data_IF_648579503433
#
_entry.id   IF_648579503433
#
_cell.length_a   1.000
_cell.length_b   1.000
_cell.length_c   1.000
_cell.angle_alpha   90.00
_cell.angle_beta   90.00
_cell.angle_gamma   90.00
#
_symmetry.space_group_name_H-M   'P 1'
#
loop_
_entity.id
_entity.type
_entity.pdbx_description
1 polymer ?
#
# COMPACT_ATOMS: atom_id res chain seq x y z
N UNK A 1 -46.38 39.30 50.45
CA UNK A 1 -46.24 38.31 49.80
C UNK A 1 -46.15 38.67 48.16
N UNK A 2 -45.27 38.41 48.18
CA UNK A 2 -45.35 38.08 46.79
C UNK A 2 -45.03 36.65 45.94
N UNK A 3 -46.55 36.84 44.78
CA UNK A 3 -46.94 35.35 44.38
C UNK A 3 -46.67 35.58 42.91
N UNK A 4 -45.83 34.69 42.22
CA UNK A 4 -45.72 34.10 40.70
C UNK A 4 -46.77 34.35 39.74
N UNK A 5 -46.53 34.52 38.62
CA UNK A 5 -45.89 33.24 37.28
C UNK A 5 -45.83 33.83 36.05
N UNK A 6 -45.22 33.45 35.69
CA UNK A 6 -45.28 33.00 33.87
C UNK A 6 -45.71 34.17 32.43
N UNK A 7 -44.86 34.10 31.61
CA UNK A 7 -43.79 33.70 30.72
C UNK A 7 -43.25 34.81 29.64
N UNK A 8 -42.04 34.65 29.24
CA UNK A 8 -41.19 34.09 28.15
C UNK A 8 -40.08 34.61 27.77
N UNK A 9 -38.77 33.66 27.30
CA UNK A 9 -38.03 33.79 26.98
C UNK A 9 -37.55 34.59 25.51
N UNK A 10 -36.05 35.35 25.96
CA UNK A 10 -35.30 35.93 24.97
C UNK A 10 -34.18 36.34 25.36
N UNK A 11 -32.67 36.22 25.64
CA UNK A 11 -32.27 35.80 24.49
C UNK A 11 -30.67 34.52 24.95
N UNK A 12 -30.95 33.47 24.31
CA UNK A 12 -29.68 32.73 24.61
C UNK A 12 -29.32 32.19 22.85
N UNK A 13 -28.45 32.76 22.77
CA UNK A 13 -27.56 32.89 21.08
C UNK A 13 -26.39 33.02 21.33
N UNK A 14 -25.19 32.56 21.85
CA UNK A 14 -23.84 32.55 21.75
C UNK A 14 -23.21 30.98 21.95
N UNK A 15 -24.12 30.04 21.15
CA UNK A 15 -22.92 29.43 20.87
C UNK A 15 -22.75 28.43 19.66
N UNK A 16 -21.58 28.41 19.77
CA UNK A 16 -20.64 27.38 18.79
C UNK A 16 -20.84 27.69 17.41
N UNK A 17 -19.76 28.18 16.68
CA UNK A 17 -19.46 27.69 15.23
C UNK A 17 -18.26 26.76 15.47
N UNK A 18 -19.04 25.71 14.86
CA UNK A 18 -18.25 24.38 14.85
C UNK A 18 -16.51 24.73 14.06
N UNK A 19 -15.76 23.92 14.51
CA UNK A 19 -14.01 23.86 14.18
C UNK A 19 -14.26 23.29 12.60
N UNK A 20 -14.94 24.07 11.68
CA UNK A 20 -15.06 22.81 10.52
C UNK A 20 -14.17 23.48 9.12
N UNK A 21 -13.16 24.44 9.23
CA UNK A 21 -12.03 24.25 8.27
C UNK A 21 -10.86 23.71 8.16
N UNK A 22 -10.40 23.34 9.41
CA UNK A 22 -9.38 22.83 9.36
C UNK A 22 -9.52 21.23 9.40
N UNK A 23 -10.28 21.06 9.43
CA UNK A 23 -10.80 19.29 9.76
C UNK A 23 -11.07 18.75 8.42
N UNK A 24 -11.61 19.78 7.79
CA UNK A 24 -11.94 19.20 6.27
C UNK A 24 -11.03 19.58 5.08
N UNK A 25 -9.69 20.06 5.90
CA UNK A 25 -8.19 20.49 4.69
C UNK A 25 -7.66 19.15 5.30
N UNK A 26 -7.84 18.60 6.37
CA UNK A 26 -6.83 17.01 6.72
C UNK A 26 -7.46 15.52 6.20
N UNK A 27 -8.74 15.77 5.56
CA UNK A 27 -9.19 14.60 5.01
C UNK A 27 -8.46 13.86 3.64
N UNK A 28 -8.16 12.37 3.56
CA UNK A 28 -7.79 12.11 2.43
C UNK A 28 -8.32 12.17 1.07
N UNK A 29 -7.62 12.81 0.40
CA UNK A 29 -8.52 13.08 -0.83
C UNK A 29 -8.70 12.13 -1.83
N UNK A 30 -7.73 11.00 -1.79
CA UNK A 30 -7.97 9.78 -3.02
C UNK A 30 -7.92 8.60 -1.76
N UNK A 31 -8.55 8.12 -2.26
CA UNK A 31 -8.78 6.52 -1.91
C UNK A 31 -8.37 5.61 -2.69
N UNK A 32 -7.79 4.27 -2.30
CA UNK A 32 -7.69 3.51 -3.24
C UNK A 32 -9.03 2.42 -3.42
N UNK A 33 -9.29 2.17 -3.91
CA UNK A 33 -10.89 1.16 -3.96
C UNK A 33 -10.38 -0.40 -3.87
N UNK A 34 -9.59 -0.37 -5.15
CA UNK A 34 -9.24 -2.04 -5.84
C UNK A 34 -7.89 -2.05 -6.34
N UNK A 35 -7.29 -2.76 -6.37
CA UNK A 35 -5.94 -3.36 -6.92
C UNK A 35 -6.08 -4.64 -7.06
N UNK A 36 -6.34 -5.34 -8.68
CA UNK A 36 -6.66 -6.54 -9.40
C UNK A 36 -4.68 -6.69 -9.57
N UNK A 37 -4.40 -7.65 -9.47
CA UNK A 37 -3.16 -8.18 -9.85
C UNK A 37 -3.58 -9.26 -11.40
N UNK A 38 -3.34 -8.66 -12.39
CA UNK A 38 -3.73 -9.25 -13.70
C UNK A 38 -2.16 -10.16 -14.23
N UNK A 39 -2.19 -11.65 -14.61
CA UNK A 39 -1.48 -12.26 -15.06
C UNK A 39 -0.86 -12.73 -13.99
N UNK A 40 -1.19 -13.47 -13.24
CA UNK A 40 -0.92 -14.08 -11.82
C UNK A 40 -1.77 -15.98 -11.79
N UNK A 41 -0.54 -16.65 -11.41
CA UNK A 41 0.75 -16.75 -11.51
C UNK A 41 1.28 -16.63 -12.35
N UNK A 42 2.34 -16.02 -12.34
CA UNK A 42 3.54 -15.95 -13.95
C UNK A 42 4.80 -16.67 -14.16
N UNK A 43 5.56 -16.18 -14.54
CA UNK A 43 7.34 -16.37 -14.81
C UNK A 43 7.75 -15.12 -13.64
N UNK A 44 8.81 -15.60 -12.91
CA UNK A 44 9.55 -14.39 -12.35
C UNK A 44 9.69 -13.20 -13.03
N UNK A 45 10.53 -13.64 -14.79
CA UNK A 45 11.12 -12.63 -15.57
C UNK A 45 9.87 -11.76 -16.33
N UNK A 46 8.05 -11.94 -16.09
CA UNK A 46 7.07 -11.76 -16.53
C UNK A 46 6.67 -10.31 -15.46
N UNK A 47 5.98 -9.12 -17.04
CA UNK A 47 6.10 -7.76 -16.34
C UNK A 47 5.05 -7.98 -15.30
N UNK A 48 5.27 -7.17 -13.81
CA UNK A 48 3.95 -6.91 -13.50
C UNK A 48 2.89 -5.90 -13.91
N UNK A 49 1.43 -6.79 -13.73
CA UNK A 49 0.40 -6.35 -14.29
C UNK A 49 -0.76 -5.49 -13.22
N UNK A 50 -0.86 -4.45 -12.41
CA UNK A 50 -1.75 -4.21 -11.66
C UNK A 50 -2.99 -3.36 -12.22
N UNK A 51 -4.43 -3.94 -12.09
CA UNK A 51 -5.35 -2.40 -12.36
C UNK A 51 -5.14 -2.20 -11.24
N UNK A 52 -5.17 -0.62 -11.18
CA UNK A 52 -5.74 0.31 -10.03
C UNK A 52 -6.58 1.08 -10.13
N UNK A 53 -7.77 1.27 -9.11
CA UNK A 53 -8.73 1.48 -8.93
C UNK A 53 -8.73 2.79 -7.27
N UNK A 54 -9.41 4.01 -7.84
CA UNK A 54 -9.20 4.52 -6.48
C UNK A 54 -10.08 6.03 -6.85
N UNK A 55 -10.74 6.79 -5.94
CA UNK A 55 -11.64 7.62 -5.77
C UNK A 55 -11.31 9.03 -5.30
N UNK A 56 -10.99 9.92 -6.06
CA UNK A 56 -11.11 11.38 -5.74
C UNK A 56 -12.16 12.08 -5.08
N UNK A 57 -11.80 12.57 -4.02
CA UNK A 57 -13.43 13.13 -3.86
C UNK A 57 -13.64 14.45 -3.23
N UNK A 58 -11.94 14.89 -3.47
CA UNK A 58 -11.73 16.38 -3.32
C UNK A 58 -11.84 17.26 -5.24
N UNK A 59 -12.60 18.18 -5.76
CA UNK A 59 -12.85 18.57 -7.07
C UNK A 59 -11.40 20.09 -7.20
N UNK A 60 -10.10 19.39 -5.94
CA UNK A 60 -9.33 20.48 -6.08
C UNK A 60 -7.88 20.26 -5.79
N UNK A 61 -7.71 18.69 -5.89
CA UNK A 61 -6.39 17.81 -6.15
C UNK A 61 -5.68 18.38 -7.92
N UNK A 62 -4.46 19.52 -6.81
CA UNK A 62 -3.50 20.19 -7.84
C UNK A 62 -2.37 19.08 -8.12
N UNK A 63 -2.30 19.19 -9.74
CA UNK A 63 -1.09 17.96 -9.93
C UNK A 63 -1.21 16.77 -9.90
N UNK A 64 -0.13 15.79 -10.04
CA UNK A 64 -0.52 14.01 -10.32
C UNK A 64 0.25 13.42 -9.07
N UNK A 65 -0.62 12.58 -8.92
CA UNK A 65 -0.22 11.04 -8.38
C UNK A 65 0.92 10.40 -8.83
N UNK A 66 1.97 10.41 -7.70
CA UNK A 66 3.29 9.42 -8.27
C UNK A 66 2.51 8.11 -7.46
N UNK A 67 2.61 6.76 -8.71
CA UNK A 67 2.50 5.41 -7.87
C UNK A 67 3.80 4.58 -8.60
N UNK A 68 4.25 4.01 -7.45
CA UNK A 68 5.54 3.13 -7.62
C UNK A 68 4.99 2.09 -7.27
N UNK A 69 5.90 1.39 -8.30
CA UNK A 69 6.14 -0.28 -7.78
C UNK A 69 7.81 -0.97 -7.42
N UNK A 70 7.86 -1.16 -5.85
CA UNK A 70 8.99 -2.04 -5.19
C UNK A 70 8.58 -3.36 -4.97
N UNK A 71 9.92 -3.86 -5.30
CA UNK A 71 10.45 -5.24 -5.22
C UNK A 71 11.24 -5.05 -4.03
N UNK A 72 10.80 -5.37 -3.05
CA UNK A 72 11.52 -6.27 -1.53
C UNK A 72 12.97 -6.91 -2.16
N UNK A 73 13.74 -6.76 -2.42
CA UNK A 73 14.93 -7.77 -2.46
C UNK A 73 15.62 -8.44 -1.61
N UNK A 74 15.37 -8.56 -0.48
CA UNK A 74 16.15 -9.19 0.73
C UNK A 74 14.85 -8.66 1.99
N UNK A 75 14.69 -10.12 2.82
CA UNK A 75 14.05 -8.89 4.15
C UNK A 75 14.97 -8.85 4.76
N UNK A 76 16.23 -8.83 5.10
CA UNK A 76 16.79 -8.92 6.27
C UNK A 76 18.04 -7.00 5.57
N UNK A 77 17.36 -6.56 4.26
CA UNK A 77 18.31 -5.47 3.98
C UNK A 77 17.90 -4.87 2.57
N UNK A 78 17.38 -3.59 3.35
CA UNK A 78 16.65 -2.55 1.70
C UNK A 78 17.15 -2.19 0.85
N UNK A 79 19.13 -1.94 1.00
CA UNK A 79 19.63 -1.82 0.16
C UNK A 79 19.68 -2.86 -1.39
N UNK A 80 18.61 -3.91 -1.21
CA UNK A 80 18.35 -4.92 -2.60
C UNK A 80 17.12 -4.59 -2.95
N UNK A 81 16.20 -3.35 -2.45
CA UNK A 81 14.94 -2.78 -2.71
C UNK A 81 14.79 -2.42 -3.92
N UNK A 82 14.39 -2.83 -5.24
CA UNK A 82 14.00 -2.24 -6.60
C UNK A 82 13.10 -1.39 -6.89
N UNK A 83 13.44 -0.03 -7.41
CA UNK A 83 11.84 0.89 -7.61
C UNK A 83 11.90 -0.31 -9.02
N UNK A 84 11.13 -0.87 -9.23
CA UNK A 84 10.67 -1.78 -10.99
C UNK A 84 9.84 0.03 -11.95
N UNK A 85 9.10 0.20 -11.47
CA UNK A 85 8.19 1.40 -12.20
C UNK A 85 8.00 2.64 -11.05
N UNK A 86 8.11 3.83 -11.95
CA UNK A 86 7.06 4.83 -11.27
C UNK A 86 6.13 5.80 -12.75
N UNK A 87 5.22 5.50 -11.94
CA UNK A 87 3.64 6.46 -13.39
C UNK A 87 3.73 7.65 -12.61
N UNK A 88 3.44 8.98 -13.33
CA UNK A 88 2.45 9.74 -12.78
C UNK A 88 1.00 9.67 -13.39
N UNK A 89 0.20 10.03 -12.30
CA UNK A 89 -1.34 10.00 -13.30
C UNK A 89 -1.83 11.60 -12.40
N UNK A 90 -2.02 11.92 -13.42
CA UNK A 90 -3.11 13.73 -13.58
C UNK A 90 -3.09 13.85 -14.82
N UNK A 91 -4.04 14.99 -14.91
CA UNK A 91 -4.90 15.54 -13.52
C UNK A 91 -5.89 14.62 -13.12
N UNK A 92 -6.40 14.56 -11.57
CA UNK A 92 -7.12 13.35 -11.26
C UNK A 92 -8.50 13.67 -11.39
N UNK A 93 -9.41 13.31 -11.80
CA UNK A 93 -10.98 13.70 -11.82
C UNK A 93 -11.59 13.27 -10.49
N UNK A 94 -12.38 14.27 -10.50
CA UNK A 94 -13.44 13.83 -8.93
C UNK A 94 -14.19 12.65 -9.33
N UNK A 95 -14.40 11.66 -8.29
CA UNK A 95 -14.92 10.21 -8.56
C UNK A 95 -13.81 9.56 -8.75
N UNK A 96 -14.61 8.51 -9.41
CA UNK A 96 -13.59 6.64 -9.88
C UNK A 96 -13.08 7.05 -11.01
N UNK A 97 -11.52 6.48 -10.55
CA UNK A 97 -10.86 6.72 -11.69
C UNK A 97 -9.88 5.15 -11.63
N UNK A 98 -9.89 4.63 -12.66
CA UNK A 98 -8.99 3.48 -12.92
C UNK A 98 -7.86 3.34 -14.06
N UNK A 99 -6.87 3.20 -14.12
CA UNK A 99 -5.63 2.76 -15.13
C UNK A 99 -4.73 1.40 -14.62
N UNK A 100 -4.16 1.09 -15.94
CA UNK A 100 -3.59 -0.53 -15.43
C UNK A 100 -1.67 0.43 -15.17
N UNK A 101 -1.26 -0.42 -14.14
CA UNK A 101 0.15 0.04 -14.12
C UNK A 101 1.21 -1.37 -14.40
N UNK A 102 1.26 -1.40 -15.62
CA UNK A 102 2.63 -2.16 -16.18
C UNK A 102 4.12 -1.81 -15.33
N UNK A 103 4.83 -3.15 -14.92
CA UNK A 103 6.25 -2.79 -14.02
C UNK A 103 6.96 -4.03 -14.93
N UNK A 104 8.54 -3.75 -15.12
CA UNK A 104 8.97 -4.92 -15.64
C UNK A 104 9.51 -5.29 -14.19
N UNK A 105 10.00 -6.88 -14.15
CA UNK A 105 10.35 -7.77 -13.50
C UNK A 105 11.71 -7.45 -12.71
N UNK A 106 12.13 -7.66 -11.49
CA UNK A 106 13.01 -7.71 -10.73
C UNK A 106 14.23 -7.63 -11.68
N UNK A 107 15.49 -7.43 -11.22
CA UNK A 107 16.54 -7.59 -11.52
C UNK A 107 17.35 -8.43 -10.78
N UNK A 108 17.91 -10.18 -11.14
CA UNK A 108 17.52 -10.76 -10.56
C UNK A 108 19.27 -11.02 -9.61
N UNK A 109 20.32 -10.13 -10.33
CA UNK A 109 21.63 -10.12 -10.59
C UNK A 109 21.83 -9.19 -9.15
N UNK A 110 20.57 -8.59 -8.71
CA UNK A 110 20.61 -7.32 -7.24
C UNK A 110 19.66 -8.40 -6.24
N UNK A 111 19.52 -9.19 -6.54
CA UNK A 111 18.85 -10.29 -5.51
C UNK A 111 20.23 -11.14 -4.83
N UNK A 112 19.92 -11.27 -3.52
CA UNK A 112 21.31 -11.91 -2.86
C UNK A 112 19.83 -13.74 -3.24
N UNK A 113 21.51 -14.53 -3.63
CA UNK A 113 20.85 -15.81 -3.91
C UNK A 113 20.27 -16.60 -3.16
N UNK A 114 19.95 -16.27 -1.85
CA UNK A 114 19.38 -17.02 -0.73
C UNK A 114 18.17 -16.72 -0.57
N UNK A 115 17.81 -15.55 -0.99
CA UNK A 115 16.73 -14.80 -1.25
C UNK A 115 15.73 -14.66 -2.17
N UNK A 116 16.33 -15.15 -3.34
CA UNK A 116 15.74 -15.36 -4.56
C UNK A 116 14.46 -16.67 -4.80
N UNK A 117 14.79 -17.52 -4.05
CA UNK A 117 13.44 -18.78 -3.99
C UNK A 117 12.95 -18.61 -2.84
N UNK A 118 12.47 -17.60 -2.27
CA UNK A 118 11.48 -17.69 -0.83
C UNK A 118 10.17 -16.39 -1.22
N UNK A 119 9.80 -16.60 -0.07
CA UNK A 119 8.81 -15.83 0.37
C UNK A 119 9.41 -14.24 0.14
N UNK A 120 8.55 -13.20 -0.54
CA UNK A 120 9.26 -12.27 -0.76
C UNK A 120 7.57 -10.84 -0.81
N UNK A 121 7.92 -9.86 -0.68
CA UNK A 121 7.02 -8.54 -0.92
C UNK A 121 7.04 -7.85 -1.74
N UNK A 122 5.93 -7.45 -2.66
CA UNK A 122 6.13 -5.98 -3.35
C UNK A 122 4.88 -5.36 -3.06
N UNK A 123 5.68 -3.92 -3.22
CA UNK A 123 5.12 -2.96 -2.58
C UNK A 123 4.71 -1.71 -3.67
N UNK A 124 3.14 -1.80 -3.53
CA UNK A 124 2.78 -0.54 -4.75
C UNK A 124 2.07 0.65 -3.42
N UNK A 125 3.20 1.85 -4.01
CA UNK A 125 3.17 2.88 -2.96
C UNK A 125 2.52 4.16 -4.16
N UNK A 126 1.82 4.89 -3.04
CA UNK A 126 0.93 5.92 -3.74
C UNK A 126 1.22 7.59 -3.07
N UNK A 127 2.24 8.56 -4.10
CA UNK A 127 2.59 9.86 -3.45
C UNK A 127 2.05 10.71 -4.00
N UNK A 128 1.92 11.93 -2.97
CA UNK A 128 0.80 13.30 -3.48
C UNK A 128 2.50 14.39 -3.16
N UNK A 129 3.19 15.31 -4.11
CA UNK A 129 3.87 15.93 -4.01
C UNK A 129 4.78 14.75 -3.00
N UNK A 130 5.46 14.39 -3.74
CA UNK A 130 6.41 13.32 -2.82
C UNK A 130 6.00 12.98 -1.33
N UNK A 131 5.07 13.02 -0.93
CA UNK A 131 4.27 12.23 0.39
C UNK A 131 3.69 11.52 -0.02
N UNK A 132 3.86 9.95 0.63
CA UNK A 132 3.81 9.12 0.48
C UNK A 132 2.15 9.05 1.59
N UNK A 133 0.88 8.28 0.61
CA UNK A 133 -0.07 8.67 1.53
C UNK A 133 -0.57 7.01 2.12
N UNK A 134 -0.61 5.96 1.13
CA UNK A 134 -1.05 4.77 0.95
C UNK A 134 -0.05 4.04 -0.06
N UNK A 135 0.62 2.50 1.61
CA UNK A 135 1.48 1.42 0.97
C UNK A 135 0.63 -0.32 0.82
N UNK A 136 0.61 -0.96 -0.29
CA UNK A 136 0.12 -1.81 -0.56
C UNK A 136 0.76 -3.16 -0.68
N UNK A 137 1.37 -3.85 0.31
CA UNK A 137 1.95 -4.95 0.25
C UNK A 137 1.34 -5.93 -0.23
N UNK A 138 2.32 -6.98 -0.98
CA UNK A 138 1.36 -8.35 -1.35
C UNK A 138 2.70 -9.44 -1.07
N UNK A 139 2.55 -10.47 -0.47
CA UNK A 139 3.38 -11.62 -0.50
C UNK A 139 3.04 -12.34 -2.00
N UNK A 140 5.03 -12.40 -2.09
CA UNK A 140 5.22 -13.15 -3.66
C UNK A 140 5.85 -14.65 -2.93
N UNK A 141 5.40 -15.52 -3.84
CA UNK A 141 6.17 -16.85 -3.53
C UNK A 141 7.02 -16.98 -4.77
N UNK A 142 8.29 -17.20 -4.81
CA UNK A 142 9.08 -17.73 -6.43
C UNK A 142 9.84 -19.13 -5.86
N UNK A 143 9.09 -19.72 -6.54
CA UNK A 143 9.53 -21.13 -6.56
C UNK A 143 9.91 -22.04 -8.21
N UNK A 144 10.14 -23.39 -8.37
CA UNK A 144 9.80 -23.72 -9.38
C UNK A 144 8.40 -24.53 -10.00
N UNK A 145 7.50 -24.29 -9.59
CA UNK A 145 6.25 -24.11 -9.61
C UNK A 145 6.25 -25.72 -9.39
N UNK A 146 5.55 -26.49 -10.37
CA UNK A 146 5.26 -27.87 -10.55
C UNK A 146 6.14 -28.48 -10.76
N UNK A 147 7.74 -28.35 -10.75
CA UNK A 147 8.84 -29.38 -11.20
C UNK A 147 9.40 -29.70 -9.53
N UNK A 148 9.02 -30.78 -9.27
CA UNK A 148 9.37 -30.87 -7.98
C UNK A 148 10.68 -31.48 -8.03
N UNK A 149 11.62 -32.16 -9.23
CA UNK A 149 13.21 -32.80 -8.93
C UNK A 149 13.73 -31.46 -8.64
N UNK A 150 13.50 -30.27 -8.84
CA UNK A 150 13.64 -29.09 -8.93
C UNK A 150 14.07 -28.45 -7.18
N UNK A 151 12.63 -28.68 -6.80
CA UNK A 151 12.44 -27.97 -5.57
C UNK A 151 12.96 -29.03 -4.32
N UNK A 152 13.06 -30.26 -4.77
CA UNK A 152 14.25 -31.70 -3.72
C UNK A 152 15.39 -31.14 -4.13
N UNK A 153 15.49 -30.98 -5.05
CA UNK A 153 17.23 -31.14 -5.32
C UNK A 153 17.37 -29.66 -6.08
N UNK A 154 17.58 -28.36 -5.40
CA UNK A 154 17.84 -27.05 -6.26
C UNK A 154 19.07 -26.84 -6.33
N UNK A 155 19.46 -26.58 -8.11
CA UNK A 155 20.53 -26.06 -8.55
C UNK A 155 20.99 -25.50 -7.39
N UNK A 156 22.82 -25.66 -7.61
CA UNK A 156 23.31 -24.29 -6.82
C UNK A 156 23.47 -22.35 -7.74
N UNK A 157 23.07 -22.70 -8.84
CA UNK A 157 22.33 -22.12 -9.88
C UNK A 157 21.27 -21.97 -10.26
N UNK A 158 20.44 -20.69 -9.98
CA UNK A 158 18.69 -20.76 -10.24
C UNK A 158 18.77 -20.36 -11.97
N UNK A 159 18.49 -20.81 -12.45
CA UNK A 159 18.21 -19.89 -13.96
C UNK A 159 16.78 -19.74 -13.60
N UNK A 160 16.65 -18.05 -13.56
CA UNK A 160 15.24 -17.70 -13.12
C UNK A 160 13.90 -17.41 -14.29
N UNK A 161 14.74 -18.21 -15.16
CA UNK A 161 13.71 -18.84 -16.32
C UNK A 161 12.72 -20.38 -16.38
N UNK A 162 13.15 -20.63 -15.12
CA UNK A 162 12.24 -21.75 -14.71
C UNK A 162 11.52 -21.22 -13.32
N UNK A 163 12.17 -19.99 -13.32
CA UNK A 163 11.55 -19.70 -11.53
C UNK A 163 10.00 -18.97 -12.10
N UNK A 164 8.75 -19.49 -10.92
CA UNK A 164 7.32 -19.30 -11.04
C UNK A 164 7.17 -18.21 -10.23
N UNK A 165 6.51 -17.09 -10.21
CA UNK A 165 5.94 -16.54 -9.15
C UNK A 165 4.15 -16.35 -8.58
N UNK A 166 3.90 -16.38 -8.09
CA UNK A 166 2.70 -16.12 -7.30
C UNK A 166 2.33 -15.38 -6.53
N UNK A 167 1.79 -13.95 -6.79
CA UNK A 167 1.12 -12.97 -6.14
C UNK A 167 0.37 -13.14 -4.68
N UNK A 168 0.01 -13.18 -3.78
CA UNK A 168 -0.77 -13.49 -2.70
C UNK A 168 -1.81 -12.16 -3.24
N UNK A 169 -2.50 -12.33 -4.04
CA UNK A 169 -3.44 -11.37 -4.49
C UNK A 169 -4.84 -10.51 -3.31
N UNK A 170 -5.33 -11.94 -2.93
CA UNK A 170 -6.20 -11.90 -1.95
C UNK A 170 -6.08 -11.55 -0.43
N UNK A 171 -4.91 -11.36 -0.28
CA UNK A 171 -4.50 -11.05 1.35
C UNK A 171 -3.84 -9.51 1.75
N UNK A 172 -3.60 -8.21 0.89
CA UNK A 172 -3.04 -7.19 0.88
C UNK A 172 -2.83 -6.88 1.92
N UNK A 173 -1.54 -6.18 2.19
CA UNK A 173 -1.56 -5.37 3.18
C UNK A 173 -1.21 -4.12 3.30
N UNK A 174 -2.64 -3.12 3.85
CA UNK A 174 -2.38 -1.82 3.54
C UNK A 174 -2.27 -1.01 4.52
N UNK A 175 -1.35 -0.31 4.59
CA UNK A 175 -1.12 1.33 5.44
C UNK A 175 -1.13 2.33 4.53
N UNK A 176 -1.86 3.04 5.63
CA UNK A 176 -2.15 4.73 5.02
C UNK A 176 -1.37 5.83 6.22
N UNK A 177 -0.88 6.72 5.77
CA UNK A 177 -0.10 7.74 6.04
C UNK A 177 -0.97 9.27 6.11
N UNK A 178 -0.90 9.97 6.68
CA UNK A 178 -1.48 11.16 6.91
C UNK A 178 -1.05 12.22 6.27
N UNK A 179 -1.08 12.80 5.77
CA UNK A 179 -0.45 13.79 5.21
C UNK A 179 -1.01 14.94 4.14
N UNK A 180 -0.46 16.40 4.76
CA UNK A 180 -0.89 17.41 4.12
C UNK A 180 -0.91 17.62 2.85
N UNK A 181 -2.21 17.81 2.25
CA UNK A 181 -2.79 18.06 0.88
C UNK A 181 -2.63 19.64 0.29
N UNK A 182 -2.61 20.30 0.93
CA UNK A 182 -2.47 21.36 0.77
C UNK A 182 -0.89 22.32 -0.22
N UNK A 183 -1.28 22.92 -1.37
CA UNK A 183 -0.40 23.00 -2.12
C UNK A 183 0.84 23.88 -1.24
N UNK A 184 2.11 23.88 -1.35
CA UNK A 184 3.46 24.35 -0.92
C UNK A 184 3.23 24.77 0.66
N UNK A 185 3.05 23.48 1.35
CA UNK A 185 3.34 23.53 2.33
C UNK A 185 4.37 22.40 2.44
N UNK A 186 5.53 22.65 2.10
CA UNK A 186 6.57 21.67 2.56
C UNK A 186 7.05 21.30 3.90
N UNK A 187 7.50 20.11 4.42
CA UNK A 187 7.82 19.44 5.39
C UNK A 187 8.39 20.37 5.89
N UNK A 188 7.83 21.31 7.01
CA UNK A 188 9.02 22.04 7.86
C UNK A 188 9.33 20.49 8.85
N UNK A 189 10.66 20.02 9.20
CA UNK A 189 11.35 18.92 9.41
C UNK A 189 11.03 19.20 11.19
N UNK A 190 9.64 18.89 11.19
CA UNK A 190 9.47 19.05 13.02
C UNK A 190 10.21 17.84 13.65
N UNK A 191 11.83 17.98 14.27
CA UNK A 191 12.13 17.78 15.49
C UNK A 191 11.18 17.83 16.59
N UNK A 192 10.68 16.91 17.08
CA UNK A 192 10.32 16.17 17.79
C UNK A 192 8.38 15.72 17.98
N UNK A 193 8.63 14.29 17.94
CA UNK A 193 7.37 13.52 18.43
C UNK A 193 7.72 11.94 18.75
N UNK A 194 9.12 11.53 19.44
CA UNK A 194 8.76 10.55 20.34
C UNK A 194 7.91 10.96 21.53
N UNK A 195 6.64 10.27 21.32
CA UNK A 195 5.61 9.47 21.76
C UNK A 195 4.47 8.96 21.47
N UNK A 196 4.59 7.54 21.71
CA UNK A 196 3.52 6.58 21.49
C UNK A 196 3.07 6.72 20.57
N UNK A 197 3.23 5.72 19.46
CA UNK A 197 2.27 5.17 18.44
C UNK A 197 2.07 3.50 19.35
N UNK A 198 0.26 3.44 20.03
CA UNK A 198 -0.06 2.35 19.82
C UNK A 198 -0.31 1.65 18.90
N UNK A 199 0.49 0.18 18.96
CA UNK A 199 0.48 -0.84 18.22
C UNK A 199 -0.89 -1.72 18.72
N UNK A 200 -1.87 -1.09 17.61
CA UNK A 200 -3.16 -2.83 17.67
C UNK A 200 -2.00 -4.13 17.06
N UNK A 201 -1.75 -4.69 18.19
CA UNK A 201 -0.90 -5.97 17.35
C UNK A 201 -2.33 -6.72 17.72
N UNK A 202 -2.71 -6.94 16.41
CA UNK A 202 -3.65 -8.27 16.38
C UNK A 202 -2.30 -9.39 15.47
N UNK A 203 -1.88 -10.27 17.11
CA UNK A 203 -1.38 -11.50 17.20
C UNK A 203 -1.97 -12.77 16.58
N UNK A 204 -1.78 -12.99 15.51
CA UNK A 204 -1.25 -14.37 14.90
C UNK A 204 -0.80 -14.64 13.33
N UNK A 205 0.72 -14.72 14.34
CA UNK A 205 1.84 -15.43 13.68
C UNK A 205 1.71 -16.69 14.73
N UNK A 206 1.55 -17.82 13.72
CA UNK A 206 1.76 -19.42 14.59
C UNK A 206 0.00 -20.01 13.63
N UNK A 207 -0.12 -20.08 12.63
CA UNK A 207 -0.95 -21.30 12.19
C UNK A 207 -0.60 -20.90 10.40
N UNK A 208 0.43 -21.29 9.82
CA UNK A 208 0.84 -21.44 8.45
C UNK A 208 1.72 -22.53 8.10
N UNK A 209 2.11 -23.52 8.95
CA UNK A 209 3.14 -24.86 8.73
C UNK A 209 1.99 -25.85 8.79
N UNK A 210 1.25 -25.60 9.13
CA UNK A 210 -0.15 -27.05 9.47
C UNK A 210 -1.02 -27.51 8.24
N UNK A 211 -1.09 -26.38 7.20
CA UNK A 211 -2.42 -26.78 6.46
C UNK A 211 -1.99 -27.64 4.79
N UNK A 212 -0.96 -27.50 4.86
CA UNK A 212 -0.33 -28.02 3.59
C UNK A 212 0.03 -29.07 3.03
N UNK A 213 -0.37 -30.28 4.47
CA UNK A 213 0.26 -32.16 4.87
C UNK A 213 -0.73 -32.48 4.67
N UNK A 214 -2.16 -32.16 4.23
CA UNK A 214 -3.65 -32.96 3.66
C UNK A 214 -3.89 -33.16 2.19
N UNK A 215 -3.31 -32.98 1.45
CA UNK A 215 -3.50 -33.09 -0.09
C UNK A 215 -2.70 -34.38 -0.92
N UNK A 216 -1.86 -34.87 -0.10
CA UNK A 216 -1.00 -36.69 -0.95
C UNK A 216 -1.41 -37.50 -0.08
N UNK A 217 -2.86 -38.45 0.00
CA UNK A 217 -2.24 -39.77 -0.61
C UNK A 217 -3.44 -40.17 -1.12
#
# INVERSE_FOLDING_TARGET
>A
VVVRFLISSIIVGLLWAPNSLTEVQNMARVVVTDVQVLNNPGKFVDTFKLQITFDCIHPGLQGELEWKLIYVGSADNQTHDQLLDSVFVGPVQVGKNSFIFEAPAPNPALIPAKDLLEITVVLLTCCYQGREFVRIGYYVNNDFGDNQEMTENPPDEVDVNLVHRTIVANQPRVTRFNISWSFGDSPRADENHDKGLDMIHENSIDAFSDSMDLSIR
#
